data_IF_538344658589
#
_entry.id   IF_538344658589
#
_cell.length_a   1.000
_cell.length_b   1.000
_cell.length_c   1.000
_cell.angle_alpha   90.00
_cell.angle_beta   90.00
_cell.angle_gamma   90.00
#
_symmetry.space_group_name_H-M   'P 1'
#
loop_
_entity.id
_entity.type
_entity.pdbx_description
1 polymer ?
#
# COMPACT_ATOMS: atom_id res chain seq x y z
N UNK A 1 -25.21 7.52 2.25
CA UNK A 1 -24.60 7.60 1.02
C UNK A 1 -22.87 8.37 1.06
N UNK A 2 -23.38 9.75 0.95
CA UNK A 2 -22.29 10.86 1.80
C UNK A 2 -20.89 10.47 1.86
N UNK A 3 -21.25 10.09 3.55
CA UNK A 3 -20.26 9.35 4.65
C UNK A 3 -19.48 8.47 3.99
N UNK A 4 -19.94 7.28 3.17
CA UNK A 4 -19.24 6.65 2.90
C UNK A 4 -18.08 7.10 1.36
N UNK A 5 -18.87 7.84 0.40
CA UNK A 5 -18.32 8.77 -0.82
C UNK A 5 -16.82 9.16 0.23
N UNK A 6 -17.30 10.24 1.27
CA UNK A 6 -16.16 11.05 1.82
C UNK A 6 -15.40 9.81 2.73
N UNK A 7 -15.78 9.26 2.86
CA UNK A 7 -14.13 7.73 3.70
C UNK A 7 -13.66 7.30 2.93
N UNK A 8 -14.26 7.20 1.16
CA UNK A 8 -13.12 6.78 0.26
C UNK A 8 -12.45 7.37 0.08
N UNK A 9 -12.80 8.64 -0.52
CA UNK A 9 -11.91 9.84 -0.82
C UNK A 9 -11.15 10.11 0.11
N UNK A 10 -11.32 10.68 1.29
CA UNK A 10 -10.26 10.35 2.33
C UNK A 10 -8.90 9.32 2.22
N UNK A 11 -9.56 7.99 2.19
CA UNK A 11 -8.72 6.95 1.99
C UNK A 11 -7.39 6.50 0.59
N UNK A 12 -8.07 7.75 -0.56
CA UNK A 12 -7.63 7.60 -1.57
C UNK A 12 -6.15 8.75 -1.67
N UNK A 13 -6.91 9.36 -0.75
CA UNK A 13 -5.99 10.69 -0.65
C UNK A 13 -4.78 10.36 0.10
N UNK A 14 -5.12 9.31 1.45
CA UNK A 14 -4.02 8.96 2.37
C UNK A 14 -2.93 7.81 1.78
N UNK A 15 -3.48 7.23 0.55
CA UNK A 15 -2.78 5.81 0.36
C UNK A 15 -1.71 7.05 -1.30
N UNK A 16 -2.42 8.00 -1.52
CA UNK A 16 -1.32 8.75 -2.23
C UNK A 16 -0.04 9.44 -1.94
N UNK A 17 -0.51 10.37 -0.11
CA UNK A 17 0.50 10.46 0.27
C UNK A 17 1.03 9.50 1.19
N UNK A 18 0.78 8.60 1.21
CA UNK A 18 1.90 7.32 1.59
C UNK A 18 3.10 7.37 1.96
N UNK A 19 3.83 8.16 2.35
CA UNK A 19 5.10 8.52 2.38
C UNK A 19 5.95 7.16 2.96
N UNK A 20 6.84 6.30 2.59
CA UNK A 20 7.44 5.24 3.22
C UNK A 20 8.15 5.74 4.28
N UNK A 21 8.92 6.80 4.38
CA UNK A 21 9.88 7.45 5.14
C UNK A 21 9.54 8.01 6.17
N UNK A 22 7.86 7.92 6.37
CA UNK A 22 6.92 8.75 7.33
C UNK A 22 6.61 6.90 8.88
N UNK A 23 6.76 6.23 7.72
CA UNK A 23 5.89 4.86 8.20
C UNK A 23 6.60 3.83 8.07
N UNK A 24 7.14 2.44 8.89
CA UNK A 24 7.41 1.28 8.58
C UNK A 24 7.10 0.11 7.56
N UNK A 25 7.20 -0.48 7.23
CA UNK A 25 6.77 -1.58 6.32
C UNK A 25 5.33 -2.43 6.67
N UNK A 26 5.74 -2.70 8.00
CA UNK A 26 4.92 -3.54 8.89
C UNK A 26 3.11 -2.92 8.63
N UNK A 27 3.38 -1.55 9.24
CA UNK A 27 2.22 -0.31 8.74
C UNK A 27 1.50 -0.30 7.79
N UNK A 28 3.05 0.16 6.51
CA UNK A 28 1.90 0.40 5.77
C UNK A 28 1.52 -1.24 4.84
N UNK A 29 1.87 -2.38 5.07
CA UNK A 29 1.41 -3.37 4.73
C UNK A 29 -0.45 -3.76 5.62
N UNK A 30 0.03 -3.20 6.86
CA UNK A 30 -1.84 -3.45 7.42
C UNK A 30 -2.61 -2.24 7.42
N UNK A 31 -2.31 -1.44 6.82
CA UNK A 31 -3.40 0.00 5.92
C UNK A 31 -3.43 -0.46 4.53
N UNK A 32 -2.69 -1.26 3.70
CA UNK A 32 -3.39 -1.38 2.66
C UNK A 32 -4.24 -2.94 2.71
N UNK A 33 -4.21 -4.02 4.15
CA UNK A 33 -4.85 -5.35 4.32
C UNK A 33 -6.10 -4.49 4.83
N UNK A 34 -6.34 -3.28 5.61
CA UNK A 34 -7.50 -2.86 5.87
C UNK A 34 -7.91 -2.21 5.19
N UNK A 35 -7.61 -1.08 3.87
CA UNK A 35 -8.14 -0.48 2.67
C UNK A 35 -8.56 -1.97 1.96
N UNK A 36 -8.48 -2.87 1.80
CA UNK A 36 -8.87 -4.09 0.64
C UNK A 36 -10.31 -4.55 1.38
N UNK A 37 -9.96 -5.03 2.75
CA UNK A 37 -10.80 -5.30 3.25
C UNK A 37 -12.15 -4.81 3.88
N UNK A 38 -12.10 -3.34 4.18
CA UNK A 38 -13.18 -2.80 4.47
C UNK A 38 -13.43 -1.20 3.64
N UNK A 39 -12.64 -0.81 3.35
CA UNK A 39 -12.85 -0.10 2.01
C UNK A 39 -13.08 -0.15 0.64
N UNK A 40 -12.33 -0.78 -0.04
CA UNK A 40 -12.81 -1.58 -1.36
C UNK A 40 -14.07 -2.15 -1.23
N UNK A 41 -14.73 -3.04 -0.26
CA UNK A 41 -16.34 -3.01 -0.16
C UNK A 41 -17.22 -1.64 -0.55
N UNK A 42 -16.62 -0.83 0.40
CA UNK A 42 -17.05 0.27 0.61
C UNK A 42 -17.70 1.27 -1.11
N UNK A 43 -16.28 1.40 -1.42
CA UNK A 43 -15.97 1.48 -3.11
C UNK A 43 -17.00 1.05 -3.98
N UNK A 44 -16.85 -0.32 -4.31
CA UNK A 44 -18.14 -0.99 -4.89
C UNK A 44 -19.29 -0.99 -4.61
N UNK A 45 -20.20 0.10 -3.60
CA UNK A 45 -21.49 0.15 -3.17
C UNK A 45 -21.91 1.53 -4.09
N UNK A 46 -20.56 2.01 -3.78
CA UNK A 46 -20.66 4.16 -4.16
C UNK A 46 -20.08 4.55 -5.37
N UNK A 47 -19.26 4.00 -6.02
CA UNK A 47 -18.65 4.75 -7.53
C UNK A 47 -17.68 4.11 -7.76
N UNK A 48 -17.72 3.19 -9.19
CA UNK A 48 -16.97 2.32 -9.40
C UNK A 48 -15.64 2.91 -10.00
N UNK A 49 -15.50 4.02 -10.08
CA UNK A 49 -14.36 4.80 -10.49
C UNK A 49 -13.22 4.90 -9.14
N UNK A 50 -13.64 4.96 -8.02
CA UNK A 50 -13.13 4.89 -6.89
C UNK A 50 -12.89 3.20 -6.58
N UNK A 51 -13.62 2.51 -6.91
CA UNK A 51 -12.65 0.72 -6.79
C UNK A 51 -11.57 0.84 -7.85
N UNK A 52 -11.98 1.50 -9.10
CA UNK A 52 -10.66 1.38 -10.07
C UNK A 52 -9.32 2.09 -9.38
N UNK A 53 -9.69 3.43 -9.29
CA UNK A 53 -8.40 3.76 -7.98
C UNK A 53 -7.82 3.41 -6.80
N UNK A 54 -8.54 2.92 -5.75
CA UNK A 54 -8.02 2.17 -4.50
C UNK A 54 -7.57 1.16 -5.16
N UNK A 55 -7.98 0.36 -6.38
CA UNK A 55 -7.49 -1.34 -6.94
C UNK A 55 -5.93 -0.97 -7.21
N UNK A 56 -5.83 0.23 -8.10
CA UNK A 56 -4.65 0.40 -8.72
C UNK A 56 -3.48 0.86 -7.64
N UNK A 57 -3.72 1.82 -6.86
CA UNK A 57 -2.88 2.25 -5.80
C UNK A 57 -2.48 1.23 -4.79
N UNK A 58 -3.55 0.30 -4.18
CA UNK A 58 -2.90 -0.26 -3.80
C UNK A 58 -1.84 -1.78 -4.26
N UNK A 59 -1.90 -2.21 -5.48
CA UNK A 59 -1.50 -2.87 -6.22
C UNK A 59 0.07 -2.21 -6.39
N UNK A 60 -0.18 -0.47 -6.67
CA UNK A 60 1.79 -0.05 -6.69
C UNK A 60 2.07 -0.01 -5.52
N UNK A 61 1.72 0.13 -4.63
CA UNK A 61 1.83 0.11 -3.06
C UNK A 61 2.73 -1.24 -3.09
N UNK A 62 2.44 -2.85 -3.10
CA UNK A 62 2.75 -3.14 -2.75
C UNK A 62 4.00 -3.77 -3.89
N UNK A 63 3.89 -3.43 -4.70
CA UNK A 63 5.04 -3.74 -5.85
C UNK A 63 6.60 -3.10 -5.31
N UNK A 64 6.00 -1.82 -4.76
CA UNK A 64 6.97 -1.12 -4.44
C UNK A 64 7.19 -1.90 -2.66
N UNK A 65 6.63 -2.69 -2.03
CA UNK A 65 7.36 -3.44 -1.06
C UNK A 65 8.22 -4.40 -1.37
N UNK A 66 7.33 -5.06 -2.25
CA UNK A 66 8.29 -6.36 -2.81
C UNK A 66 9.22 -6.11 -3.33
N UNK A 67 9.91 -4.82 -4.22
CA UNK A 67 10.99 -4.39 -4.99
C UNK A 67 11.71 -4.05 -4.08
N UNK A 68 11.67 -3.88 -2.64
CA UNK A 68 12.30 -3.77 -1.40
C UNK A 68 13.06 -4.83 -0.81
N UNK A 69 11.62 -5.85 -0.77
CA UNK A 69 12.23 -6.87 0.26
C UNK A 69 13.54 -7.50 -0.61
N UNK A 70 13.51 -7.46 -2.06
CA UNK A 70 14.56 -8.21 -3.01
C UNK A 70 15.73 -7.82 -3.13
N UNK A 71 15.59 -6.08 -3.22
CA UNK A 71 16.77 -5.79 -2.92
C UNK A 71 17.45 -5.41 -1.39
N UNK A 72 16.96 -5.86 -0.40
CA UNK A 72 17.18 -6.19 0.97
C UNK A 72 18.00 -6.93 1.26
N UNK A 73 17.56 -8.31 0.76
CA UNK A 73 18.15 -9.68 0.35
C UNK A 73 19.42 -9.42 -0.13
N UNK A 74 19.44 -9.10 -1.38
CA UNK A 74 20.43 -8.56 -2.02
C UNK A 74 21.69 -7.80 -1.23
N UNK A 75 21.45 -7.09 -0.73
CA UNK A 75 22.21 -6.24 0.65
C UNK A 75 22.85 -7.26 1.59
N UNK A 76 21.82 -8.04 2.38
CA UNK A 76 22.62 -8.58 3.70
C UNK A 76 23.48 -9.82 2.49
N UNK A 77 23.23 -10.70 1.39
CA UNK A 77 24.54 -11.21 0.90
C UNK A 77 25.46 -10.87 0.00
N UNK A 78 25.69 -9.57 -0.21
CA UNK A 78 27.00 -8.57 -1.14
C UNK A 78 27.88 -8.54 0.28
N UNK A 79 27.92 -8.32 1.55
CA UNK A 79 28.84 -7.60 2.27
C UNK A 79 29.44 -9.20 3.59
N UNK A 80 29.36 -10.33 3.20
CA UNK A 80 30.17 -11.04 3.26
C UNK A 80 31.12 -11.81 1.98
N UNK A 81 32.27 -10.39 2.20
CA UNK A 81 33.29 -10.87 1.71
C UNK A 81 33.98 -12.13 2.44
N UNK A 82 34.15 -13.16 1.97
CA UNK A 82 34.47 -14.41 2.12
C UNK A 82 36.46 -13.58 3.06
N UNK A 83 35.99 -13.20 3.95
CA UNK A 83 37.59 -13.08 4.54
C UNK A 83 37.98 -14.74 5.72
N UNK A 84 38.78 -15.38 4.91
CA UNK A 84 39.46 -16.32 5.36
C UNK A 84 39.68 -17.87 4.24
#
# INVERSE_FOLDING_TARGET
VHARTLKCADRISNLTDLHRDTHPDHKITDYLIQTEQYILPMAREVNSDMVIELTDLIKERRKILRRMMSAGTVALYSNDAMVE
#
